data_IF_916417989576
#
_entry.id   IF_916417989576
#
_cell.length_a   1.000
_cell.length_b   1.000
_cell.length_c   1.000
_cell.angle_alpha   90.00
_cell.angle_beta   90.00
_cell.angle_gamma   90.00
#
_symmetry.space_group_name_H-M   'P 1'
#
loop_
_entity.id
_entity.type
_entity.pdbx_description
1 polymer ?
#
# COMPACT_ATOMS: atom_id res chain seq x y z
N UNK A 1 -13.72 -10.67 19.53
CA UNK A 1 -13.45 -8.74 19.06
C UNK A 1 -12.37 -8.16 19.43
N UNK A 2 -11.52 -7.12 19.01
CA UNK A 2 -10.51 -6.51 19.50
C UNK A 2 -11.23 -5.59 19.82
N UNK A 3 -11.43 -4.81 20.72
CA UNK A 3 -12.33 -3.37 21.28
C UNK A 3 -10.20 -2.64 21.39
N UNK A 4 -11.21 -1.38 20.89
CA UNK A 4 -10.25 -0.38 20.42
C UNK A 4 -10.32 0.64 21.90
N UNK A 5 -9.15 0.84 21.98
CA UNK A 5 -9.15 2.00 23.48
C UNK A 5 -10.14 3.48 22.99
N UNK A 6 -10.78 3.83 23.43
CA UNK A 6 -11.47 5.02 23.31
C UNK A 6 -10.45 5.68 22.65
N UNK A 7 -9.48 6.25 23.33
CA UNK A 7 -8.22 7.36 22.93
C UNK A 7 -7.50 6.40 21.34
N UNK A 8 -7.84 5.44 21.05
CA UNK A 8 -7.37 4.76 19.59
C UNK A 8 -8.74 5.61 18.82
N UNK A 9 -9.98 5.63 19.35
CA UNK A 9 -11.25 6.15 18.32
C UNK A 9 -11.20 6.77 17.53
N UNK A 10 -10.31 8.48 17.54
CA UNK A 10 -10.06 9.18 16.86
C UNK A 10 -9.48 9.21 16.42
N UNK A 11 -8.38 8.12 16.47
CA UNK A 11 -7.39 7.76 15.11
C UNK A 11 -7.45 6.69 14.17
N UNK A 12 -9.03 5.96 14.20
CA UNK A 12 -9.41 4.76 13.27
C UNK A 12 -10.20 5.51 12.22
N UNK A 13 -9.51 5.04 11.00
CA UNK A 13 -9.91 5.43 9.49
C UNK A 13 -10.37 3.81 9.40
N UNK A 14 -12.28 4.44 8.25
CA UNK A 14 -12.79 3.34 8.05
C UNK A 14 -12.39 3.04 6.69
N UNK A 15 -10.95 1.86 6.37
CA UNK A 15 -11.42 1.20 4.54
C UNK A 15 -12.54 0.63 4.22
N UNK A 16 -12.62 0.81 3.58
CA UNK A 16 -13.90 -0.91 2.41
C UNK A 16 -12.78 -1.88 2.45
N UNK A 17 -13.85 -3.04 3.05
CA UNK A 17 -13.06 -3.97 3.25
C UNK A 17 -12.05 -4.45 1.78
N UNK A 18 -11.06 -5.11 1.97
CA UNK A 18 -10.55 -6.00 0.77
C UNK A 18 -11.53 -6.78 -0.42
N UNK A 19 -11.17 -7.20 -1.25
CA UNK A 19 -12.67 -7.91 -1.90
C UNK A 19 -12.83 -9.54 -1.18
N UNK A 20 -11.19 -9.98 -0.66
CA UNK A 20 -11.44 -11.36 -0.32
C UNK A 20 -11.77 -11.51 1.16
N UNK A 21 -12.10 -10.47 2.11
CA UNK A 21 -12.87 -10.02 3.54
C UNK A 21 -14.34 -10.51 3.70
N UNK A 22 -15.13 -11.09 4.62
CA UNK A 22 -16.13 -11.36 4.96
C UNK A 22 -16.58 -9.94 5.43
N UNK A 23 -15.99 -8.73 5.75
CA UNK A 23 -16.43 -7.79 6.45
C UNK A 23 -16.34 -6.66 5.45
N UNK A 24 -17.54 -6.07 5.41
CA UNK A 24 -17.52 -4.84 4.59
C UNK A 24 -16.81 -3.61 5.03
N UNK A 25 -16.12 -3.92 5.75
CA UNK A 25 -15.43 -2.70 6.22
C UNK A 25 -14.07 -2.82 7.24
N UNK A 26 -13.35 -2.03 6.90
CA UNK A 26 -11.50 -2.66 7.82
C UNK A 26 -11.44 -1.43 8.79
N UNK A 27 -11.64 -1.45 10.02
CA UNK A 27 -10.94 -0.46 11.00
C UNK A 27 -10.04 -0.63 11.24
N UNK A 28 -8.97 0.68 11.11
CA UNK A 28 -7.50 0.11 11.24
C UNK A 28 -6.89 1.96 11.82
N UNK A 29 -6.18 1.63 13.13
CA UNK A 29 -5.31 2.67 12.87
C UNK A 29 -4.60 3.07 12.49
N UNK A 30 -4.57 4.90 12.05
CA UNK A 30 -4.34 5.80 11.19
C UNK A 30 -2.59 5.27 10.88
N UNK A 31 -2.43 4.79 10.12
CA UNK A 31 -0.85 4.01 9.81
C UNK A 31 0.09 5.77 9.74
N UNK A 32 -0.58 6.22 8.96
CA UNK A 32 0.42 7.97 9.12
C UNK A 32 -0.44 9.05 9.46
N UNK A 33 -0.12 10.86 9.60
CA UNK A 33 -1.08 11.78 10.01
C UNK A 33 -1.93 12.06 8.34
N UNK A 34 -2.78 13.00 8.24
CA UNK A 34 -3.42 12.93 7.03
C UNK A 34 -2.46 14.17 6.04
N UNK A 35 -2.08 13.23 4.86
CA UNK A 35 -1.11 14.36 3.85
C UNK A 35 0.49 14.08 3.83
N UNK A 36 0.69 13.31 5.59
CA UNK A 36 2.47 12.60 5.62
C UNK A 36 2.46 11.77 5.23
N UNK A 37 3.53 11.17 4.35
CA UNK A 37 3.76 10.05 4.03
C UNK A 37 5.11 9.79 4.77
N UNK A 38 5.89 9.13 5.82
CA UNK A 38 7.39 8.85 5.74
C UNK A 38 8.29 8.76 4.94
N UNK A 39 8.95 9.74 5.17
CA UNK A 39 10.55 10.21 3.93
C UNK A 39 11.16 8.90 3.54
N UNK A 40 11.32 7.51 4.20
CA UNK A 40 11.44 6.16 3.83
C UNK A 40 10.51 5.87 2.87
N UNK A 41 9.35 6.11 2.68
CA UNK A 41 7.86 5.59 1.84
C UNK A 41 7.62 6.49 1.14
N UNK A 42 8.26 7.85 0.81
CA UNK A 42 7.81 8.49 -0.46
C UNK A 42 8.41 7.94 -1.31
N UNK A 43 9.26 6.82 -1.96
CA UNK A 43 9.74 6.27 -3.38
C UNK A 43 9.00 5.24 -3.16
N UNK A 44 7.99 4.63 -2.67
CA UNK A 44 7.21 3.93 -3.17
C UNK A 44 5.88 4.18 -3.09
N UNK A 45 5.39 5.48 -2.71
CA UNK A 45 4.18 5.68 -3.34
C UNK A 45 4.18 6.14 -5.48
N UNK A 46 3.13 5.55 -5.75
CA UNK A 46 2.88 5.56 -7.10
C UNK A 46 2.49 7.21 -7.65
N UNK A 47 2.04 7.78 -6.85
CA UNK A 47 1.48 9.02 -6.91
C UNK A 47 3.03 10.41 -7.25
N UNK A 48 4.15 10.02 -7.66
CA UNK A 48 5.31 10.96 -7.26
C UNK A 48 6.57 10.53 -8.74
N UNK A 49 6.09 9.61 -9.23
CA UNK A 49 7.42 8.98 -9.69
C UNK A 49 8.28 7.56 -9.26
N UNK A 50 7.93 6.98 -8.10
CA UNK A 50 8.37 6.16 -7.08
C UNK A 50 8.77 4.92 -8.16
N UNK A 51 9.58 4.37 -7.51
CA UNK A 51 10.23 3.02 -7.97
C UNK A 51 8.99 1.88 -8.52
N UNK A 52 7.73 1.89 -7.55
CA UNK A 52 6.51 1.30 -7.94
C UNK A 52 6.16 1.68 -9.99
N UNK A 53 6.38 3.03 -9.88
CA UNK A 53 5.28 3.59 -11.02
C UNK A 53 6.25 3.79 -12.74
N UNK A 54 8.04 3.50 -11.89
CA UNK A 54 8.86 2.99 -13.26
C UNK A 54 8.77 1.29 -13.30
N UNK A 55 8.69 0.75 -12.28
CA UNK A 55 8.34 -1.04 -12.41
C UNK A 55 7.19 -0.77 -13.65
N UNK A 56 6.01 -0.20 -13.08
CA UNK A 56 5.05 -0.53 -13.38
C UNK A 56 4.98 0.05 -14.90
N UNK A 57 5.64 0.70 -15.42
CA UNK A 57 6.10 0.75 -17.16
C UNK A 57 6.56 -0.33 -17.70
N UNK A 58 8.21 -0.33 -17.17
CA UNK A 58 8.74 -1.91 -17.25
C UNK A 58 7.98 -3.47 -17.51
N UNK A 59 6.73 -3.04 -16.70
CA UNK A 59 5.60 -4.47 -16.97
C UNK A 59 4.33 -4.36 -17.50
N UNK A 60 4.41 -3.29 -18.09
CA UNK A 60 3.20 -2.74 -19.08
C UNK A 60 2.91 -3.79 -20.29
N UNK A 61 4.00 -4.46 -21.07
CA UNK A 61 3.74 -5.71 -21.58
C UNK A 61 3.31 -6.93 -20.97
N UNK A 62 3.50 -7.08 -19.84
CA UNK A 62 3.40 -8.31 -19.02
C UNK A 62 1.50 -8.30 -19.04
N UNK A 63 0.64 -9.54 -18.19
CA UNK A 63 -0.42 -9.62 -18.04
C UNK A 63 -0.55 -11.14 -17.00
N UNK A 64 -1.31 -10.82 -15.93
CA UNK A 64 -1.77 -11.84 -15.29
C UNK A 64 -0.61 -12.06 -14.01
N UNK A 65 -0.23 -13.26 -13.41
CA UNK A 65 0.61 -13.56 -12.40
C UNK A 65 2.14 -13.07 -13.48
N UNK A 66 2.20 -13.01 -14.03
CA UNK A 66 3.79 -13.07 -14.87
C UNK A 66 3.88 -11.41 -14.62
N UNK A 67 3.10 -10.91 -14.95
CA UNK A 67 2.96 -9.31 -14.70
C UNK A 67 3.23 -8.78 -13.05
N UNK A 68 2.76 -9.56 -11.86
CA UNK A 68 2.68 -9.70 -10.24
C UNK A 68 4.07 -9.89 -10.27
N UNK A 69 4.67 -10.94 -10.46
CA UNK A 69 5.97 -11.51 -10.49
C UNK A 69 7.18 -10.54 -10.86
N UNK A 70 7.30 -9.85 -11.63
CA UNK A 70 8.16 -9.19 -12.46
C UNK A 70 8.21 -7.64 -12.41
N UNK A 71 6.73 -7.17 -11.32
CA UNK A 71 7.06 -5.85 -10.78
C UNK A 71 7.38 -6.46 -9.33
N UNK A 72 7.15 -7.36 -8.24
CA UNK A 72 7.54 -7.68 -7.44
C UNK A 72 9.07 -7.75 -8.05
N UNK A 73 9.81 -8.15 -8.25
CA UNK A 73 11.10 -8.69 -8.54
C UNK A 73 11.67 -7.28 -8.85
N UNK A 74 11.04 -6.35 -9.37
CA UNK A 74 11.57 -4.73 -10.08
C UNK A 74 11.68 -3.96 -8.63
N UNK A 75 10.82 -3.92 -7.72
CA UNK A 75 10.65 -3.14 -6.76
C UNK A 75 11.60 -3.71 -5.76
N UNK A 76 11.86 -5.23 -5.50
CA UNK A 76 12.76 -5.70 -4.79
C UNK A 76 13.91 -5.19 -4.83
N UNK A 77 14.25 -5.45 -6.58
CA UNK A 77 15.53 -5.21 -7.01
C UNK A 77 16.54 -3.49 -6.76
N UNK A 78 15.47 -2.36 -6.66
CA UNK A 78 14.98 -1.67 -6.21
C UNK A 78 15.78 -1.38 -5.15
N UNK A 79 14.63 -1.64 -3.96
CA UNK A 79 15.17 -1.95 -2.27
C UNK A 79 16.66 -2.21 -2.16
N UNK A 80 17.32 -3.18 -2.97
CA UNK A 80 18.18 -3.58 -2.41
C UNK A 80 19.74 -2.72 -2.92
N UNK A 81 19.44 -1.33 -3.13
CA UNK A 81 20.39 -0.42 -3.36
C UNK A 81 20.27 0.38 -2.51
#
# INVERSE_FOLDING_TARGET
MAGISLSAAGNAIVYPAVPWSKRLFSLKTRSFPKGSVPRHLVPFLFKKGGVPATCARETADKSGAARIHSMNSCVSAALRK
#
